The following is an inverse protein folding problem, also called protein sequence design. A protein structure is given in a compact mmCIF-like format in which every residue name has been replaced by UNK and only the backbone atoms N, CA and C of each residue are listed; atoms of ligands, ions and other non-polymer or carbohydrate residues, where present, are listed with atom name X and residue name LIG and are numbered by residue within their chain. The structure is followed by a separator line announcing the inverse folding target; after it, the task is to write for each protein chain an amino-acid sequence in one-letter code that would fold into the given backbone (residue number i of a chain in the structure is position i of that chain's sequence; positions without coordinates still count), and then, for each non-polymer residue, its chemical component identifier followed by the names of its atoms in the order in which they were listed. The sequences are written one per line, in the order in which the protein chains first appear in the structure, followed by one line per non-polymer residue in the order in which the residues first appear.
data_IF_414904463375
#
_entry.id   IF_414904463375
#
_cell.length_a   1.000
_cell.length_b   1.000
_cell.length_c   1.000
_cell.angle_alpha   90.00
_cell.angle_beta   90.00
_cell.angle_gamma   90.00
#
_symmetry.space_group_name_H-M   'P 1'
#
loop_
_entity.id
_entity.type
_entity.pdbx_description
1 polymer ?
#
# COMPACT_ATOMS: atom_id res chain seq x y z
N UNK A 1 -5.84 3.21 26.02
CA UNK A 1 -5.24 3.30 25.01
C UNK A 1 -4.39 2.20 24.14
N UNK A 2 -4.50 1.97 23.04
CA UNK A 2 -4.41 0.56 22.35
C UNK A 2 -2.95 0.02 22.72
N UNK A 3 -2.12 0.54 23.20
CA UNK A 3 -0.63 -0.07 23.01
C UNK A 3 -0.88 -1.32 24.73
N UNK A 4 -1.63 -0.43 25.74
CA UNK A 4 -1.67 -1.09 26.86
C UNK A 4 -3.14 -2.39 26.85
N UNK A 5 -3.75 -2.12 25.88
CA UNK A 5 -4.77 -3.14 25.54
C UNK A 5 -4.37 -3.98 25.14
N UNK A 6 -3.25 -3.92 24.11
CA UNK A 6 -1.93 -5.35 23.47
C UNK A 6 -1.43 -5.88 23.71
N UNK A 7 -0.67 -4.91 24.96
CA UNK A 7 0.69 -5.16 26.03
C UNK A 7 0.17 -6.53 26.74
N UNK A 8 -0.93 -5.75 27.34
CA UNK A 8 -1.90 -6.38 28.42
C UNK A 8 -2.98 -7.75 28.46
N UNK A 9 -3.27 -7.96 27.33
CA UNK A 9 -4.48 -8.79 26.69
C UNK A 9 -4.17 -9.93 25.90
N UNK A 10 -3.16 -9.85 24.76
CA UNK A 10 -2.88 -10.22 23.43
C UNK A 10 -1.34 -11.26 23.77
N UNK A 11 -1.70 -12.38 24.31
CA UNK A 11 -0.67 -13.21 24.74
C UNK A 11 -0.29 -14.27 23.71
N UNK A 12 -1.13 -15.10 23.36
CA UNK A 12 -0.97 -16.11 22.75
C UNK A 12 -1.80 -16.49 21.40
N UNK A 13 -1.11 -17.62 20.34
CA UNK A 13 -1.34 -17.33 19.20
C UNK A 13 -0.97 -16.44 18.10
N UNK A 14 -1.97 -16.12 17.39
CA UNK A 14 -2.07 -14.86 16.77
C UNK A 14 -2.06 -13.76 17.09
N UNK A 15 -2.89 -13.61 18.30
CA UNK A 15 -3.22 -12.60 18.95
C UNK A 15 -1.70 -12.09 19.79
N UNK A 16 -1.15 -13.04 20.07
CA UNK A 16 0.48 -13.07 20.75
C UNK A 16 1.50 -12.73 19.66
N UNK A 17 1.28 -13.23 18.61
CA UNK A 17 2.14 -13.10 17.23
C UNK A 17 1.93 -11.02 16.63
N UNK A 18 0.49 -10.25 16.80
CA UNK A 18 0.32 -9.71 16.97
C UNK A 18 0.83 -8.36 17.88
N UNK A 19 1.33 -9.00 18.72
CA UNK A 19 1.74 -8.39 20.34
C UNK A 19 2.96 -8.00 20.03
N UNK A 20 3.42 -9.21 19.60
CA UNK A 20 5.27 -9.34 19.52
C UNK A 20 5.62 -8.18 18.27
N UNK A 21 4.65 -8.38 17.19
CA UNK A 21 5.16 -7.78 16.10
C UNK A 21 5.21 -6.28 16.14
N UNK A 22 4.10 -5.78 16.74
CA UNK A 22 3.85 -4.40 17.17
C UNK A 22 5.11 -3.79 17.97
N UNK A 23 5.36 -4.50 19.35
CA UNK A 23 6.56 -4.09 19.90
C UNK A 23 7.61 -4.48 19.51
N UNK A 24 8.05 -5.15 18.69
CA UNK A 24 9.10 -5.49 17.95
C UNK A 24 9.43 -4.22 16.82
N UNK A 25 8.24 -3.91 16.04
CA UNK A 25 8.62 -2.86 14.96
C UNK A 25 8.37 -1.20 15.47
N UNK A 26 7.87 -0.74 17.43
CA UNK A 26 7.96 -0.02 18.19
C UNK A 26 9.67 0.35 17.68
N UNK A 27 10.37 -0.88 18.68
CA UNK A 27 11.45 -0.51 18.72
C UNK A 27 12.24 -0.70 17.94
N UNK A 28 12.22 -0.96 17.24
CA UNK A 28 13.21 -0.63 15.22
C UNK A 28 13.09 0.79 14.91
N UNK A 29 11.86 0.83 14.79
CA UNK A 29 11.57 2.15 14.84
C UNK A 29 12.05 3.70 15.71
N UNK A 30 11.71 3.06 16.94
CA UNK A 30 12.74 4.14 18.27
C UNK A 30 14.57 4.26 17.94
N UNK A 31 15.15 2.82 17.29
CA UNK A 31 16.03 2.75 16.96
C UNK A 31 16.42 3.14 15.52
N UNK A 32 15.85 4.49 15.04
CA UNK A 32 16.21 4.68 13.85
C UNK A 32 15.60 4.01 12.59
N UNK A 33 15.22 3.03 12.69
CA UNK A 33 15.05 2.40 12.12
C UNK A 33 13.66 2.92 10.91
N UNK A 34 14.03 2.41 9.51
CA UNK A 34 13.00 3.25 8.63
C UNK A 34 12.01 2.34 7.89
N UNK A 35 10.70 2.49 7.60
CA UNK A 35 9.73 1.78 7.33
C UNK A 35 9.08 1.68 5.87
N UNK A 36 8.98 0.37 5.08
CA UNK A 36 8.09 0.69 3.66
C UNK A 36 7.28 -0.04 4.75
N UNK A 37 5.68 0.37 4.49
CA UNK A 37 4.25 -0.56 4.16
C UNK A 37 4.19 -0.30 2.95
N UNK A 38 3.51 -1.72 3.06
CA UNK A 38 2.88 -2.58 1.63
C UNK A 38 1.25 -2.35 1.45
N UNK A 39 0.71 -2.30 0.44
CA UNK A 39 -1.21 -1.91 0.56
C UNK A 39 -1.28 -2.80 -0.66
N UNK A 40 -1.56 -4.22 -0.39
CA UNK A 40 -2.53 -4.89 -0.89
C UNK A 40 -3.70 -4.58 -0.79
N UNK A 41 -5.06 -5.46 -0.77
CA UNK A 41 -6.31 -5.58 -0.42
C UNK A 41 -7.05 -4.28 -0.39
N UNK A 42 -8.41 -4.12 -0.41
CA UNK A 42 -9.22 -2.67 -0.45
C UNK A 42 -8.84 -1.95 0.46
N UNK A 43 -7.68 -1.36 1.21
CA UNK A 43 -7.48 -0.80 2.44
C UNK A 43 -7.82 0.69 2.43
N UNK A 44 -7.43 1.29 1.13
CA UNK A 44 -7.74 2.22 1.13
C UNK A 44 -10.02 2.85 0.90
N UNK A 45 -10.46 2.09 0.56
CA UNK A 45 -11.46 1.87 0.74
C UNK A 45 -12.21 1.61 2.21
N UNK A 46 -11.52 0.58 2.70
CA UNK A 46 -11.59 0.17 4.26
C UNK A 46 -10.74 1.35 5.21
N UNK A 47 -11.03 2.61 4.72
CA UNK A 47 -10.83 3.70 5.56
C UNK A 47 -9.20 3.45 6.20
N UNK A 48 -8.15 3.12 5.97
CA UNK A 48 -7.28 2.95 6.33
C UNK A 48 -6.47 4.14 6.31
N UNK A 49 -6.59 4.94 5.56
CA UNK A 49 -6.15 6.52 5.85
C UNK A 49 -6.19 7.30 6.75
N UNK A 50 -7.43 6.71 7.69
CA UNK A 50 -7.58 7.48 8.93
C UNK A 50 -6.36 7.55 9.92
N UNK A 51 -6.05 6.00 9.86
CA UNK A 51 -4.86 5.91 10.78
C UNK A 51 -3.41 6.10 10.35
N UNK A 52 -3.61 5.11 8.97
CA UNK A 52 -1.82 5.80 8.11
C UNK A 52 -1.66 7.31 7.50
N UNK A 53 -2.65 8.14 7.70
CA UNK A 53 -2.07 9.35 7.79
C UNK A 53 -1.77 9.83 8.58
N UNK A 54 -1.89 9.93 9.93
CA UNK A 54 -1.31 10.34 11.09
C UNK A 54 0.07 9.54 11.75
N UNK A 55 -0.08 8.45 11.14
CA UNK A 55 1.12 7.50 11.35
C UNK A 55 2.38 7.76 10.24
N UNK A 56 2.27 8.15 8.88
CA UNK A 56 2.75 9.23 8.18
C UNK A 56 3.88 10.47 8.51
N UNK A 57 2.26 11.17 9.13
CA UNK A 57 2.90 12.77 9.47
C UNK A 57 3.86 12.69 10.87
N UNK A 58 3.49 11.48 11.60
CA UNK A 58 4.81 11.43 12.64
C UNK A 58 5.45 10.65 12.58
N UNK A 59 5.95 10.48 11.16
CA UNK A 59 7.13 9.83 10.55
C UNK A 59 7.20 8.27 10.97
N UNK A 60 6.03 7.45 11.04
CA UNK A 60 6.71 6.06 11.31
C UNK A 60 6.83 5.35 10.33
N UNK A 61 6.28 5.95 9.04
CA UNK A 61 6.52 5.56 7.79
C UNK A 61 7.09 5.91 6.68
N UNK A 62 7.83 5.73 6.38
CA UNK A 62 8.88 6.43 5.14
C UNK A 62 9.08 6.22 3.72
N UNK A 63 8.05 4.91 3.50
CA UNK A 63 7.94 4.50 1.94
C UNK A 63 6.40 3.92 1.92
N UNK A 64 5.88 3.71 0.50
CA UNK A 64 4.73 2.89 0.42
C UNK A 64 4.46 2.35 -0.73
N UNK A 65 4.81 1.00 -1.58
CA UNK A 65 4.10 0.44 -2.04
C UNK A 65 2.60 -0.38 -2.13
N UNK A 66 2.03 0.01 -3.53
CA UNK A 66 0.47 -0.22 -3.36
C UNK A 66 -0.09 -0.51 -4.66
N UNK A 67 -1.22 -1.14 -4.93
CA UNK A 67 -2.03 -1.61 -5.70
C UNK A 67 -2.29 -0.23 -6.30
N UNK A 68 -2.57 -0.20 -7.64
CA UNK A 68 -3.50 0.93 -8.39
C UNK A 68 -4.89 1.23 -7.43
N UNK A 69 -5.99 0.17 -7.73
CA UNK A 69 -6.84 0.48 -7.03
C UNK A 69 -6.48 0.81 -5.34
N UNK A 70 -5.25 0.53 -4.79
CA UNK A 70 -5.30 1.35 -3.12
C UNK A 70 -4.71 3.15 -3.30
N UNK A 71 -4.21 2.83 -4.41
CA UNK A 71 -3.21 4.63 -4.74
C UNK A 71 -4.98 5.12 -5.28
N UNK A 72 -5.63 4.96 -6.03
CA UNK A 72 -6.67 5.77 -6.47
C UNK A 72 -7.67 5.99 -5.52
N UNK A 73 -8.52 4.86 -4.70
CA UNK A 73 -9.35 4.31 -4.17
C UNK A 73 -9.20 5.43 -2.70
N UNK A 74 -8.14 5.65 -2.46
CA UNK A 74 -8.10 6.85 -1.52
C UNK A 74 -8.39 8.60 -1.53
N UNK A 75 -8.18 8.72 -2.74
CA UNK A 75 -8.52 9.73 -3.72
C UNK A 75 -9.93 10.03 -3.84
N UNK A 76 -10.35 8.87 -4.29
CA UNK A 76 -12.34 8.63 -4.37
C UNK A 76 -12.97 8.72 -3.59
N UNK A 77 -11.92 8.38 -2.14
CA UNK A 77 -13.30 8.70 -0.77
C UNK A 77 -12.72 9.94 -0.31
N UNK A 78 -12.03 10.41 -1.11
CA UNK A 78 -11.75 12.14 -0.51
C UNK A 78 -12.68 12.65 -1.17
N UNK A 79 -12.63 12.73 -2.74
CA UNK A 79 -13.61 13.30 -3.49
C UNK A 79 -15.16 13.16 -3.23
N UNK A 80 -15.54 11.92 -2.99
CA UNK A 80 -16.38 11.66 -2.58
C UNK A 80 -17.22 10.96 -1.29
N UNK A 81 -16.91 11.44 0.04
CA UNK A 81 -16.71 10.90 1.13
C UNK A 81 -18.59 10.33 1.60
N UNK A 82 -18.90 11.29 1.42
CA UNK A 82 -20.83 10.68 1.69
C UNK A 82 -21.52 9.49 0.49
N UNK A 83 -20.73 9.52 -0.53
CA UNK A 83 -21.47 8.47 -1.15
C UNK A 83 -21.38 7.31 -1.80
N UNK A 84 -20.86 6.69 -0.73
CA UNK A 84 -20.37 5.34 -0.63
C UNK A 84 -21.14 4.53 -0.03
N UNK A 85 -22.53 3.50 -0.56
CA UNK A 85 -23.65 2.64 0.02
C UNK A 85 -23.17 2.05 0.91
N UNK A 86 -24.03 1.55 2.15
CA UNK A 86 -23.67 0.49 2.82
C UNK A 86 -24.49 -1.04 2.44
N UNK A 87 -23.67 -2.54 1.20
CA UNK A 87 -24.26 -3.11 1.44
C UNK A 87 -24.19 -4.76 1.92
N UNK A 88 -25.26 -5.42 2.19
CA UNK A 88 -25.73 -6.46 2.64
C UNK A 88 -25.26 -7.49 1.51
N UNK A 89 -24.14 -7.63 1.86
CA UNK A 89 -23.36 -8.98 0.91
C UNK A 89 -23.43 -9.71 1.04
N UNK A 90 -23.36 -10.34 2.22
CA UNK A 90 -24.12 -11.25 2.18
C UNK A 90 -25.32 -12.23 1.45
N UNK A 91 -26.36 -11.49 1.22
CA UNK A 91 -27.75 -11.94 1.37
C UNK A 91 -27.94 -11.50 -0.18
N UNK A 92 -27.55 -10.87 -1.17
CA UNK A 92 -27.60 -10.61 -2.42
C UNK A 92 -27.81 -11.32 -3.35
N UNK A 93 -28.78 -11.18 -4.13
CA UNK A 93 -29.40 -12.25 -4.98
C UNK A 93 -28.44 -11.71 -6.41
N UNK A 94 -28.66 -12.90 -7.32
CA UNK A 94 -27.80 -12.25 -8.81
C UNK A 94 -28.58 -10.79 -9.64
N UNK A 95 -29.89 -11.20 -9.29
CA UNK A 95 -30.44 -9.70 -9.99
C UNK A 95 -30.10 -8.53 -8.78
N UNK A 96 -30.11 -8.19 -7.55
CA UNK A 96 -29.21 -7.32 -7.17
C UNK A 96 -27.95 -6.93 -7.68
N UNK A 97 -26.92 -8.04 -7.45
CA UNK A 97 -25.63 -7.38 -7.92
C UNK A 97 -26.11 -6.86 -9.22
N UNK A 98 -26.38 -7.55 -10.20
CA UNK A 98 -26.99 -6.97 -11.50
C UNK A 98 -26.83 -5.29 -11.75
N UNK A 99 -27.54 -4.77 -10.32
CA UNK A 99 -28.03 -3.29 -10.11
C UNK A 99 -26.98 -2.73 -9.50
N UNK A 100 -25.91 -3.16 -8.92
CA UNK A 100 -24.84 -2.88 -8.28
C UNK A 100 -23.37 -2.59 -9.48
N UNK A 101 -22.90 -1.11 -9.70
CA UNK A 101 -21.69 -0.66 -10.01
C UNK A 101 -20.58 -0.71 -9.20
N UNK A 102 -19.37 -1.21 -9.55
CA UNK A 102 -17.99 -1.08 -8.84
C UNK A 102 -17.73 -1.96 -7.11
N UNK A 103 -18.53 -2.92 -6.78
CA UNK A 103 -18.52 -3.43 -5.63
C UNK A 103 -17.74 -3.96 -5.44
N UNK A 104 -17.10 -3.49 -4.19
CA UNK A 104 -16.21 -4.03 -3.00
C UNK A 104 -16.93 -4.41 -1.72
N UNK A 105 -16.96 -5.72 -1.64
CA UNK A 105 -17.40 -6.32 -0.58
C UNK A 105 -18.48 -5.74 -0.16
N UNK A 106 -18.96 -4.80 0.93
CA UNK A 106 -19.96 -4.52 1.42
C UNK A 106 -20.17 -3.10 1.00
N UNK A 107 -19.46 -2.48 0.32
CA UNK A 107 -19.46 -0.85 -0.07
C UNK A 107 -20.00 -1.13 -1.92
N UNK A 108 -19.65 0.03 -2.68
CA UNK A 108 -19.58 0.21 -4.49
C UNK A 108 -18.85 1.66 -4.17
N UNK A 109 -17.87 2.03 -4.79
CA UNK A 109 -17.12 2.77 -5.41
C UNK A 109 -18.30 3.77 -6.29
N UNK A 110 -18.37 5.03 -5.95
CA UNK A 110 -19.49 5.72 -6.77
C UNK A 110 -18.84 6.20 -7.77
N UNK A 111 -19.64 6.12 -8.94
CA UNK A 111 -19.46 5.68 -10.48
C UNK A 111 -18.67 7.25 -10.49
N UNK A 112 -20.25 8.43 -10.61
CA UNK A 112 -20.36 9.98 -11.17
C UNK A 112 -19.85 10.52 -10.26
N UNK A 113 -19.59 10.28 -8.85
CA UNK A 113 -19.52 10.91 -7.76
C UNK A 113 -17.95 11.07 -7.33
N UNK A 114 -17.54 9.77 -8.00
CA UNK A 114 -15.97 9.49 -7.80
C UNK A 114 -15.16 9.36 -9.27
N UNK A 115 -15.30 8.20 -9.59
CA UNK A 115 -14.52 7.93 -11.00
C UNK A 115 -14.46 8.98 -12.31
N UNK A 116 -15.38 8.99 -12.34
CA UNK A 116 -16.02 10.01 -13.49
C UNK A 116 -15.54 11.26 -13.32
N UNK A 117 -16.12 11.92 -12.02
CA UNK A 117 -15.27 12.90 -11.90
C UNK A 117 -13.85 13.40 -11.76
N UNK A 118 -13.09 12.53 -10.91
CA UNK A 118 -11.44 12.68 -11.06
C UNK A 118 -11.35 12.19 -12.65
N UNK A 119 -11.73 11.05 -13.16
CA UNK A 119 -11.04 10.57 -14.71
C UNK A 119 -11.30 11.97 -15.27
N UNK A 120 -12.83 12.76 -15.25
CA UNK A 120 -12.56 14.32 -15.88
C UNK A 120 -11.45 15.30 -15.80
N UNK A 121 -10.83 15.30 -14.41
CA UNK A 121 -9.81 16.19 -14.23
C UNK A 121 -8.69 15.74 -14.58
N UNK A 122 -8.33 14.62 -14.17
CA UNK A 122 -7.00 13.61 -14.76
C UNK A 122 -6.73 13.87 -16.14
N UNK A 123 -8.16 13.76 -17.32
CA UNK A 123 -7.76 13.93 -18.49
C UNK A 123 -7.22 15.36 -19.04
N UNK A 124 -7.29 16.36 -18.23
CA UNK A 124 -7.00 17.53 -18.80
C UNK A 124 -5.52 17.63 -18.27
N UNK A 125 -5.00 17.27 -17.33
CA UNK A 125 -3.86 17.19 -16.53
C UNK A 125 -3.37 16.32 -17.50
N UNK A 126 -3.42 15.27 -17.99
CA UNK A 126 -2.41 14.30 -18.78
C UNK A 126 -2.37 14.75 -20.26
N UNK A 127 -3.22 15.47 -20.54
CA UNK A 127 -3.49 16.17 -21.61
C UNK A 127 -2.25 17.18 -21.83
N UNK A 128 -2.07 17.80 -20.32
CA UNK A 128 -1.52 19.54 -20.28
C UNK A 128 0.19 18.81 -20.11
N UNK A 129 0.58 17.38 -19.88
CA UNK A 129 1.23 16.80 -19.35
C UNK A 129 2.56 16.68 -20.26
N UNK A 130 3.91 16.48 -20.47
CA UNK A 130 4.82 16.52 -21.41
C UNK A 130 5.85 15.72 -20.19
N UNK A 131 5.78 15.60 -18.80
CA UNK A 131 6.42 15.12 -18.15
C UNK A 131 6.33 13.38 -17.82
N UNK A 132 7.41 12.63 -17.97
CA UNK A 132 7.63 11.40 -17.60
C UNK A 132 7.59 11.03 -15.76
N UNK A 133 6.25 10.80 -15.64
CA UNK A 133 6.35 11.06 -13.67
C UNK A 133 4.99 9.90 -13.44
N UNK A 134 5.55 9.37 -12.30
CA UNK A 134 4.77 8.15 -11.66
C UNK A 134 3.20 8.24 -11.51
N UNK A 135 2.31 7.52 -11.74
CA UNK A 135 0.91 8.52 -11.54
C UNK A 135 0.42 8.87 -10.00
N UNK A 136 0.87 8.46 -8.92
CA UNK A 136 0.68 9.34 -7.70
C UNK A 136 1.05 10.74 -7.82
N UNK A 137 1.54 11.11 -8.56
CA UNK A 137 2.30 13.15 -9.19
C UNK A 137 1.13 13.51 -9.53
N UNK A 138 0.05 12.52 -10.71
CA UNK A 138 -0.73 13.02 -11.23
C UNK A 138 -1.95 13.15 -10.44
N UNK A 139 -2.41 12.11 -9.33
CA UNK A 139 -3.27 12.24 -8.61
C UNK A 139 -3.43 13.23 -7.73
N UNK A 140 -1.69 13.55 -7.20
CA UNK A 140 -1.64 14.96 -6.54
C UNK A 140 -1.87 16.47 -6.89
N UNK A 141 -2.29 16.54 -8.15
CA UNK A 141 -2.90 17.28 -9.09
C UNK A 141 -4.36 17.84 -8.79
N UNK A 142 -4.91 17.00 -8.66
CA UNK A 142 -6.46 17.16 -8.33
C UNK A 142 -6.64 16.48 -7.03
N UNK A 143 -5.99 16.03 -5.79
CA UNK A 143 -6.19 15.33 -4.66
C UNK A 143 -6.72 16.84 -3.56
N UNK A 144 -7.90 16.66 -3.22
CA UNK A 144 -8.39 17.60 -2.01
C UNK A 144 -7.74 17.22 -1.04
N UNK A 145 -7.70 18.36 -0.09
CA UNK A 145 -6.91 18.37 1.18
C UNK A 145 -7.90 17.80 2.22
N UNK A 146 -7.39 16.74 2.87
CA UNK A 146 -7.71 15.66 3.82
C UNK A 146 -6.97 14.84 4.82
N UNK A 147 -7.36 15.10 5.83
CA UNK A 147 -6.79 14.36 7.23
C UNK A 147 -6.62 12.67 7.46
N UNK A 148 -8.06 12.63 6.75
CA UNK A 148 -8.16 11.00 6.17
C UNK A 148 -8.06 10.27 5.34
N UNK A 149 -6.70 11.27 4.42
CA UNK A 149 -6.17 10.79 3.30
C UNK A 149 -4.93 9.97 3.81
N UNK A 150 -4.56 8.85 3.01
CA UNK A 150 -2.91 8.48 3.39
C UNK A 150 -2.07 9.13 2.56
N UNK A 151 -2.66 9.47 1.07
CA UNK A 151 -1.81 10.34 -0.07
C UNK A 151 -1.66 11.44 0.33
N UNK A 152 -2.73 12.27 0.78
CA UNK A 152 -2.23 13.59 1.50
C UNK A 152 -1.37 13.79 2.50
N UNK A 153 -1.23 12.72 3.13
CA UNK A 153 0.25 12.85 4.27
C UNK A 153 1.26 12.38 3.22
N UNK A 154 0.85 11.28 2.66
CA UNK A 154 2.76 10.83 2.01
C UNK A 154 2.64 12.18 0.74
N UNK A 155 2.08 13.19 0.47
CA UNK A 155 2.46 14.15 -0.16
C UNK A 155 2.64 15.46 0.73
N UNK A 156 2.61 15.49 1.79
CA UNK A 156 3.02 15.96 3.01
C UNK A 156 4.70 16.03 3.31
N UNK A 157 4.51 14.91 3.95
CA UNK A 157 5.75 14.71 4.30
C UNK A 157 6.69 14.06 3.51
N UNK A 158 6.18 14.23 2.04
CA UNK A 158 7.09 13.82 0.65
C UNK A 158 8.07 12.39 1.18
N UNK A 159 7.19 11.69 1.09
CA UNK A 159 7.45 10.16 0.84
C UNK A 159 7.42 9.26 0.02
N UNK A 160 8.33 8.61 -1.09
CA UNK A 160 7.99 7.54 -1.83
C UNK A 160 6.52 6.84 -1.83
N UNK A 161 6.24 6.49 -3.23
CA UNK A 161 4.73 6.13 -3.24
C UNK A 161 5.02 4.83 -4.80
N UNK A 162 5.57 3.97 -4.67
CA UNK A 162 5.24 2.70 -5.53
C UNK A 162 4.01 2.13 -5.96
N UNK A 163 3.74 2.08 -7.02
CA UNK A 163 2.33 1.79 -7.70
C UNK A 163 2.72 0.58 -8.67
N UNK A 164 3.21 -0.63 -8.73
CA UNK A 164 3.53 -1.48 -10.15
C UNK A 164 2.47 -1.87 -10.77
N UNK A 165 2.34 -2.41 -11.78
CA UNK A 165 1.45 -2.43 -12.87
C UNK A 165 -0.03 -1.51 -12.28
N UNK A 166 -0.08 -0.26 -12.68
CA UNK A 166 -1.00 0.52 -12.65
C UNK A 166 -1.75 0.66 -13.68
N UNK A 167 -1.83 0.12 -14.56
CA UNK A 167 -2.74 -0.55 -15.51
C UNK A 167 -3.85 -1.25 -14.72
N UNK A 168 -3.51 -2.05 -13.86
CA UNK A 168 -4.62 -2.87 -13.25
C UNK A 168 -5.09 -2.04 -12.30
N UNK A 169 -6.06 -1.07 -12.99
CA UNK A 169 -6.41 0.03 -11.71
C UNK A 169 -7.67 0.79 -12.60
N UNK A 170 -8.93 1.04 -12.25
CA UNK A 170 -9.85 1.78 -12.35
C UNK A 170 -9.19 3.23 -13.51
N UNK A 171 -8.27 3.77 -12.90
CA UNK A 171 -7.67 5.18 -13.94
C UNK A 171 -6.86 4.95 -14.78
N UNK A 172 -6.32 3.38 -14.46
CA UNK A 172 -4.99 3.31 -15.53
C UNK A 172 -6.17 2.61 -16.86
N UNK A 173 -7.25 2.02 -16.45
CA UNK A 173 -8.00 1.35 -17.53
C UNK A 173 -8.58 2.75 -18.33
N UNK A 174 -9.46 3.64 -17.37
CA UNK A 174 -9.26 5.18 -17.96
C UNK A 174 -8.56 5.66 -19.00
N UNK A 175 -7.12 5.57 -18.28
CA UNK A 175 -5.77 6.32 -19.65
C UNK A 175 -5.80 5.39 -20.81
N UNK A 176 -5.96 4.25 -20.32
CA UNK A 176 -5.88 3.41 -21.48
C UNK A 176 -7.01 3.52 -22.51
N UNK A 177 -8.24 3.47 -22.16
CA UNK A 177 -9.39 4.31 -23.15
C UNK A 177 -9.10 5.24 -23.46
N UNK A 178 -8.36 6.49 -23.30
CA UNK A 178 -8.05 7.70 -23.78
C UNK A 178 -6.96 7.42 -24.55
N UNK A 179 -5.60 6.61 -24.60
CA UNK A 179 -5.04 6.39 -25.86
C UNK A 179 -5.83 5.64 -27.00
N UNK A 180 -6.91 4.65 -26.78
CA UNK A 180 -7.57 4.39 -27.86
C UNK A 180 -8.50 5.15 -28.66
N UNK A 181 -8.81 5.75 -28.36
CA UNK A 181 -9.66 6.72 -28.38
C UNK A 181 -9.13 8.17 -29.02
N UNK A 182 -7.55 8.44 -28.82
CA UNK A 182 -6.93 9.67 -29.41
C UNK A 182 -7.27 10.46 -28.09
N UNK A 183 -8.02 10.84 -27.47
CA UNK A 183 -7.71 11.58 -26.12
C UNK A 183 -6.72 11.78 -25.66
N UNK A 184 -5.84 10.75 -25.52
CA UNK A 184 -4.34 11.26 -25.14
C UNK A 184 -3.39 10.62 -26.14
N UNK A 185 -2.30 11.39 -26.45
CA UNK A 185 -1.41 11.05 -27.41
C UNK A 185 -0.79 9.93 -27.31
N UNK A 186 -0.05 9.63 -26.15
CA UNK A 186 1.15 8.65 -25.57
C UNK A 186 0.74 8.22 -24.39
N UNK A 187 1.18 6.85 -23.84
CA UNK A 187 1.55 6.72 -22.64
C UNK A 187 2.63 7.03 -21.89
N UNK A 188 3.67 7.55 -22.86
CA UNK A 188 5.08 8.04 -22.19
C UNK A 188 5.24 9.17 -21.28
N UNK A 189 4.32 9.59 -20.48
CA UNK A 189 3.34 10.42 -19.76
C UNK A 189 3.81 10.15 -18.60
N UNK A 190 3.26 8.32 -18.60
CA UNK A 190 3.46 7.68 -17.32
C UNK A 190 4.60 6.83 -16.92
N UNK A 191 4.77 7.06 -15.99
CA UNK A 191 6.54 6.24 -15.64
C UNK A 191 6.14 4.95 -15.58
N UNK A 192 6.96 4.40 -16.37
CA UNK A 192 7.08 2.55 -16.50
C UNK A 192 7.28 2.05 -15.15
N UNK A 193 6.76 0.35 -14.85
CA UNK A 193 7.44 -0.33 -13.99
C UNK A 193 9.19 -0.59 -14.00
N UNK A 194 9.33 -0.13 -14.92
CA UNK A 194 10.91 -0.79 -15.13
C UNK A 194 11.73 0.57 -14.73
N UNK A 195 11.16 1.49 -14.99
CA UNK A 195 12.06 3.00 -14.10
C UNK A 195 11.98 3.24 -13.03
N UNK A 196 10.40 2.71 -12.56
CA UNK A 196 10.17 2.91 -11.19
C UNK A 196 10.49 1.57 -10.27
N UNK A 197 11.54 0.69 -10.68
CA UNK A 197 12.30 -0.16 -10.49
C UNK A 197 13.49 0.65 -9.98
N UNK A 198 13.98 1.32 -10.81
CA UNK A 198 15.20 2.22 -10.80
C UNK A 198 14.96 3.36 -10.03
N UNK A 199 13.62 3.76 -9.84
CA UNK A 199 13.56 5.32 -8.35
C UNK A 199 13.65 3.95 -6.80
N UNK A 200 13.29 3.36 -7.09
CA UNK A 200 13.03 2.44 -6.00
C UNK A 200 14.47 1.99 -5.48
N UNK A 201 15.32 1.09 -6.30
CA UNK A 201 16.57 0.90 -5.94
C UNK A 201 17.46 2.27 -5.48
N UNK A 202 17.33 3.23 -6.35
CA UNK A 202 17.64 4.96 -5.58
C UNK A 202 17.44 5.45 -4.84
N UNK A 203 16.03 4.93 -4.24
CA UNK A 203 15.36 5.52 -2.67
C UNK A 203 16.17 4.52 -2.22
N UNK A 204 16.23 3.11 -2.23
CA UNK A 204 16.79 1.93 -0.85
C UNK A 204 18.50 2.12 -0.68
N UNK A 205 19.14 2.78 -1.55
CA UNK A 205 20.41 2.97 -1.64
C UNK A 205 21.08 4.31 -0.88
N UNK A 206 19.80 4.85 -0.72
CA UNK A 206 20.61 6.25 -0.37
C UNK A 206 19.86 6.59 0.70
N UNK A 207 19.37 5.13 1.45
CA UNK A 207 19.20 5.22 2.99
C UNK A 207 20.21 4.95 4.01
N UNK A 208 20.45 5.74 4.82
CA UNK A 208 21.54 5.99 6.14
C UNK A 208 21.43 4.58 6.99
N UNK A 209 20.25 4.49 6.90
CA UNK A 209 19.14 3.68 8.13
C UNK A 209 18.67 2.46 7.43
N UNK A 210 18.79 1.28 8.67
CA UNK A 210 18.00 -0.14 8.53
C UNK A 210 16.34 0.33 8.09
N UNK A 211 16.33 -0.57 7.20
CA UNK A 211 14.82 -0.39 6.63
C UNK A 211 14.06 -2.09 6.83
N UNK A 212 13.14 -1.31 7.40
CA UNK A 212 12.09 -2.73 7.84
C UNK A 212 11.02 -2.43 6.84
N UNK A 213 10.39 -3.82 6.52
CA UNK A 213 8.83 -3.98 5.71
C UNK A 213 7.98 -4.49 6.54
N UNK A 214 6.59 -3.92 6.13
CA UNK A 214 5.45 -3.87 6.86
C UNK A 214 4.85 -4.43 5.87
N UNK A 215 4.14 -5.83 5.47
CA UNK A 215 3.80 -6.30 4.11
C UNK A 215 2.56 -6.67 4.50
N UNK A 216 1.70 -5.70 4.13
CA UNK A 216 0.08 -6.11 4.47
C UNK A 216 -0.62 -6.43 3.12
N UNK A 217 -1.12 -7.53 3.62
CA UNK A 217 -1.66 -8.43 2.05
C UNK A 217 -0.37 -9.32 1.97
N UNK A 218 -0.58 -9.15 0.33
CA UNK A 218 0.50 -10.20 -0.55
C UNK A 218 0.02 -9.58 -2.03
N UNK A 219 0.57 -10.55 -3.43
CA UNK A 219 0.71 -10.05 -4.61
C UNK A 219 1.69 -9.03 -4.89
N UNK A 220 1.02 -7.70 -6.02
CA UNK A 220 2.41 -7.57 -6.59
C UNK A 220 2.64 -6.08 -5.41
N UNK A 221 2.11 -5.45 -4.31
CA UNK A 221 2.49 -4.46 -3.70
C UNK A 221 3.31 -4.70 -2.64
N UNK A 222 3.41 -6.12 -2.59
CA UNK A 222 4.20 -6.62 -1.48
C UNK A 222 5.52 -7.31 -2.48
N UNK A 223 5.34 -7.78 -3.54
CA UNK A 223 6.60 -9.03 -4.24
C UNK A 223 7.47 -7.68 -5.24
N UNK A 224 7.14 -7.21 -5.59
CA UNK A 224 7.78 -5.97 -6.41
C UNK A 224 8.61 -5.01 -5.46
N UNK A 225 8.16 -4.42 -4.77
CA UNK A 225 9.18 -3.61 -4.07
C UNK A 225 10.56 -4.93 -3.19
N UNK A 226 10.12 -5.49 -2.32
CA UNK A 226 11.16 -6.50 -1.74
C UNK A 226 11.93 -7.09 -2.50
N UNK A 227 11.92 -7.27 -4.23
CA UNK A 227 12.65 -7.90 -4.89
C UNK A 227 13.78 -6.54 -5.19
N UNK A 228 13.57 -5.47 -5.14
CA UNK A 228 14.36 -4.48 -5.14
C UNK A 228 16.02 -4.55 -4.36
N UNK A 229 15.86 -5.70 -2.94
CA UNK A 229 17.24 -6.24 -2.39
C UNK A 229 18.13 -6.88 -3.44
N UNK A 230 17.27 -8.35 -3.79
CA UNK A 230 17.76 -9.24 -4.64
C UNK A 230 18.40 -8.94 -6.16
N UNK A 231 17.59 -7.84 -6.82
CA UNK A 231 17.61 -7.21 -7.99
C UNK A 231 19.02 -6.37 -7.54
N UNK A 232 19.20 -5.50 -6.68
CA UNK A 232 20.93 -5.05 -6.33
C UNK A 232 21.93 -6.08 -6.03
N UNK A 233 21.67 -7.06 -5.26
CA UNK A 233 23.29 -8.27 -4.69
C UNK A 233 23.06 -8.77 -5.93
N UNK A 234 21.88 -9.73 -6.66
CA UNK A 234 22.47 -10.32 -6.94
C UNK A 234 22.76 -10.25 -8.72
N UNK A 235 21.66 -9.60 -9.34
CA UNK A 235 22.23 -8.54 -10.53
C UNK A 235 22.93 -7.60 -11.14
N UNK A 236 23.24 -6.76 -9.78
CA UNK A 236 23.70 -5.73 -9.84
C UNK A 236 25.15 -5.71 -9.55
N UNK A 237 25.42 -6.63 -8.74
CA UNK A 237 26.42 -7.46 -7.84
C UNK A 237 27.01 -6.08 -6.64
N UNK A 238 26.09 -5.61 -6.01
CA UNK A 238 25.90 -4.56 -4.99
C UNK A 238 25.88 -5.09 -3.90
N UNK A 239 26.89 -4.29 -2.54
CA UNK A 239 27.10 -4.66 -1.49
C UNK A 239 25.78 -3.48 -0.71
N UNK A 240 24.63 -4.17 -0.84
CA UNK A 240 23.68 -3.35 -0.21
C UNK A 240 22.88 -4.32 0.92
N UNK A 241 22.54 -3.31 1.99
CA UNK A 241 21.74 -4.17 3.31
C UNK A 241 20.84 -5.12 2.86
N UNK A 242 20.11 -6.21 3.24
CA UNK A 242 19.58 -6.89 3.50
C UNK A 242 18.05 -6.09 4.52
N UNK A 243 16.55 -6.38 3.81
CA UNK A 243 15.49 -5.65 5.15
C UNK A 243 15.84 -6.09 6.21
N UNK A 244 15.97 -5.30 7.29
CA UNK A 244 16.59 -5.23 8.42
C UNK A 244 15.59 -6.00 9.55
N UNK A 245 14.13 -5.77 9.08
CA UNK A 245 12.93 -6.06 9.80
C UNK A 245 11.57 -6.94 9.07
N UNK A 246 10.96 -7.50 9.29
CA UNK A 246 9.93 -7.86 8.34
C UNK A 246 8.66 -8.14 8.99
N UNK A 247 7.65 -7.86 8.78
CA UNK A 247 6.19 -8.95 9.35
C UNK A 247 5.15 -8.84 7.83
N UNK A 248 4.68 -9.77 7.67
CA UNK A 248 3.17 -10.34 6.47
C UNK A 248 1.73 -10.24 7.42
N UNK A 249 0.80 -9.43 7.49
CA UNK A 249 -0.26 -9.92 7.50
C UNK A 249 -0.71 -10.32 6.39
N UNK A 250 -1.13 -11.39 6.53
CA UNK A 250 -1.68 -12.50 5.68
C UNK A 250 -3.18 -13.05 5.52
N UNK A 251 -4.24 -13.22 4.89
CA UNK A 251 -4.88 -13.86 4.60
C UNK A 251 -4.84 -15.58 3.96
N UNK A 252 -3.77 -16.08 3.38
CA UNK A 252 -2.92 -16.70 2.57
C UNK A 252 -3.01 -17.87 3.01
N UNK A 253 -3.00 -19.26 2.72
CA UNK A 253 -2.27 -20.09 3.38
C UNK A 253 -0.78 -20.57 2.76
N UNK A 254 -0.10 -21.10 3.48
CA UNK A 254 1.34 -21.19 2.40
C UNK A 254 1.25 -22.67 1.22
N UNK A 255 0.08 -23.34 1.60
CA UNK A 255 0.19 -25.08 1.06
C UNK A 255 0.01 -24.82 -0.54
N UNK A 256 -0.65 -23.49 -1.23
CA UNK A 256 -0.83 -23.23 -2.26
C UNK A 256 0.17 -23.11 -3.24
N UNK A 257 1.17 -22.86 -2.85
CA UNK A 257 2.48 -21.98 -3.25
C UNK A 257 2.32 -20.77 -3.85
N UNK A 258 1.62 -20.08 -3.52
CA UNK A 258 1.38 -18.91 -3.57
C UNK A 258 2.02 -17.92 -3.21
N UNK A 259 3.46 -16.79 -3.44
CA UNK A 259 4.17 -16.09 -2.48
C UNK A 259 3.27 -15.49 -1.51
N UNK A 260 1.89 -14.66 -1.79
CA UNK A 260 1.52 -13.95 -0.17
C UNK A 260 1.31 -14.78 0.82
N UNK A 261 1.66 -16.05 0.58
CA UNK A 261 1.48 -17.38 1.53
C UNK A 261 2.54 -17.66 2.48
N UNK A 262 4.00 -17.23 1.58
CA UNK A 262 5.17 -17.87 1.49
C UNK A 262 5.62 -17.51 3.09
N UNK A 263 6.35 -18.26 4.13
CA UNK A 263 6.61 -18.05 5.05
C UNK A 263 7.66 -17.24 5.24
N UNK A 264 7.64 -16.26 6.24
CA UNK A 264 9.19 -15.04 6.08
C UNK A 264 10.61 -16.00 5.80
N UNK A 265 10.88 -17.11 6.07
CA UNK A 265 11.84 -18.20 6.03
C UNK A 265 12.18 -18.14 4.38
N UNK A 266 11.05 -18.76 3.77
CA UNK A 266 11.22 -18.57 2.65
C UNK A 266 11.95 -17.13 1.99
N UNK A 267 12.13 -16.26 2.39
CA UNK A 267 12.86 -14.90 2.32
C UNK A 267 13.98 -14.41 2.20
N UNK A 268 14.31 -15.51 3.18
CA UNK A 268 15.84 -15.50 3.56
C UNK A 268 16.66 -16.34 2.07
N UNK A 269 16.11 -17.60 1.10
CA UNK A 269 16.68 -18.34 0.52
C UNK A 269 16.89 -17.30 -0.72
N UNK A 270 16.06 -16.60 -0.91
CA UNK A 270 15.72 -15.38 -2.28
C UNK A 270 17.03 -13.99 -1.50
N UNK A 271 17.44 -14.01 -0.44
CA UNK A 271 18.29 -13.02 -0.39
C UNK A 271 17.72 -11.57 0.44
N UNK A 272 16.19 -11.81 0.26
CA UNK A 272 15.99 -10.58 0.50
C UNK A 272 15.83 -10.15 2.42
N UNK A 273 15.79 -11.34 3.16
CA UNK A 273 16.12 -10.87 4.74
C UNK A 273 17.66 -11.94 5.30
N UNK A 274 17.98 -11.02 6.42
CA UNK A 274 19.16 -12.18 6.90
C UNK A 274 19.13 -13.23 7.39
N UNK A 275 19.60 -14.16 8.47
CA UNK A 275 18.82 -15.11 9.27
C UNK A 275 18.64 -14.48 10.90
N UNK A 276 19.04 -13.34 11.39
CA UNK A 276 19.14 -12.81 12.52
C UNK A 276 17.44 -11.70 12.43
N UNK A 277 17.25 -11.86 10.99
CA UNK A 277 16.58 -10.12 10.98
C UNK A 277 14.88 -11.03 11.34
N UNK A 278 14.76 -9.85 12.47
CA UNK A 278 13.46 -10.43 13.32
C UNK A 278 12.04 -10.35 11.99
N UNK A 279 11.21 -11.42 12.27
CA UNK A 279 10.05 -11.92 11.14
C UNK A 279 9.14 -12.13 11.62
N UNK A 280 7.79 -11.65 11.43
CA UNK A 280 6.46 -11.67 11.72
C UNK A 280 5.38 -12.45 10.61
N UNK A 281 4.51 -13.31 11.04
CA UNK A 281 3.30 -13.35 10.30
C UNK A 281 2.28 -13.33 11.40
N UNK A 282 1.12 -12.58 10.53
CA UNK A 282 -0.08 -12.37 11.40
C UNK A 282 -1.33 -12.89 10.79
N UNK A 283 -1.72 -14.01 11.05
CA UNK A 283 -2.70 -14.38 9.94
C UNK A 283 -4.01 -14.07 10.27
N UNK A 284 -4.24 -12.52 9.77
CA UNK A 284 -5.55 -12.30 9.64
C UNK A 284 -6.06 -10.96 9.03
N UNK A 285 -7.28 -10.95 8.93
CA UNK A 285 -7.72 -9.40 7.92
C UNK A 285 -6.83 -8.39 8.55
N UNK A 286 -6.55 -7.67 7.53
CA UNK A 286 -5.55 -6.47 7.64
C UNK A 286 -6.52 -5.20 8.23
N UNK A 287 -7.39 -5.54 7.89
CA UNK A 287 -8.58 -4.29 8.39
C UNK A 287 -8.86 -4.04 10.00
N UNK A 288 -8.97 -5.35 10.67
CA UNK A 288 -8.41 -5.62 12.19
C UNK A 288 -7.49 -5.43 12.49
N UNK A 289 -5.87 -6.04 12.08
CA UNK A 289 -4.76 -6.08 12.56
C UNK A 289 -3.80 -4.95 12.42
N UNK A 290 -3.99 -3.72 11.26
CA UNK A 290 -3.31 -2.93 10.41
C UNK A 290 -3.64 -1.75 11.28
N UNK A 291 -5.13 -1.70 11.52
CA UNK A 291 -5.38 -0.42 12.84
C UNK A 291 -4.81 -0.49 13.77
N UNK A 292 -4.71 -1.70 14.37
CA UNK A 292 -4.11 -1.98 16.10
C UNK A 292 -2.58 -1.67 16.01
N UNK A 293 -2.00 -2.08 15.09
CA UNK A 293 -0.43 -2.00 15.12
C UNK A 293 -0.33 -0.35 14.54
N UNK A 294 -1.11 0.18 13.88
CA UNK A 294 -0.78 1.88 13.92
C UNK A 294 -0.68 2.79 14.91
N UNK A 295 -2.35 2.33 15.59
CA UNK A 295 -1.99 3.08 16.96
C UNK A 295 -1.18 2.76 17.92
N UNK A 296 -0.89 1.68 18.05
CA UNK A 296 0.27 1.28 19.03
C UNK A 296 1.21 1.98 18.96
N UNK A 297 1.75 1.91 17.31
CA UNK A 297 3.23 2.84 17.00
C UNK A 297 2.58 4.34 17.55
N UNK A 298 1.16 4.80 16.91
CA UNK A 298 1.51 6.08 17.61
C UNK A 298 0.94 6.59 18.90
N UNK A 299 0.47 5.50 19.79
CA UNK A 299 0.59 5.69 21.34
C UNK A 299 1.82 5.49 21.85
N UNK A 300 3.09 6.03 21.20
CA UNK A 300 4.34 5.34 21.41
C UNK A 300 4.78 6.17 21.40
N UNK A 301 4.75 7.82 20.87
CA UNK A 301 5.07 8.96 20.20
C UNK A 301 4.90 9.91 21.39
#
# INVERSE_FOLDING_TARGET
MMRRFIDENLHHFNAGELQRCAASLDSFLKQGGKLMITLAGAMSTARIGILLGPAIRAGLVHAISCTGANLEEDLFRVVAPDSYPDIDWRNLSAEEEANLQNRVTDTCIPEEEAIRKVGAQLLKVWNESTLDKPPHKYLYEVLPESESSWLCAAREMNIPIFTPAWADSTLGNIFSAYLIDGSIESSSIIRNDLDRMKDLAEWYQNQNNAIGFLQVGGGIAGDYPICVVPMLRQDLGLAVPMWAWFAQISESRSSFGGYSGAPPNEKISWGKIGVDTPRFVIESDATIVLPMILQYLLDGQ
#
